data_IF_161265236302
#
_entry.id   IF_161265236302
#
_cell.length_a   1.000
_cell.length_b   1.000
_cell.length_c   1.000
_cell.angle_alpha   90.00
_cell.angle_beta   90.00
_cell.angle_gamma   90.00
#
_symmetry.space_group_name_H-M   'P 1'
#
loop_
_entity.id
_entity.type
_entity.pdbx_description
1 polymer ?
#
# COMPACT_ATOMS: atom_id res chain seq x y z
N UNK A 1 -73.24 97.63 24.15
CA UNK A 1 -73.08 96.52 23.66
C UNK A 1 -72.30 96.06 22.65
N UNK A 2 -71.00 96.48 23.25
CA UNK A 2 -70.21 96.24 21.91
C UNK A 2 -68.52 95.58 22.40
N UNK A 3 -68.78 95.42 23.82
CA UNK A 3 -67.21 95.35 24.31
C UNK A 3 -67.28 93.91 24.89
N UNK A 4 -68.09 92.19 24.59
CA UNK A 4 -67.88 91.33 24.78
C UNK A 4 -67.26 90.22 23.82
N UNK A 5 -67.72 90.56 22.68
CA UNK A 5 -66.89 89.83 20.96
C UNK A 5 -65.46 89.68 21.24
N UNK A 6 -65.21 90.68 21.55
CA UNK A 6 -63.43 91.00 21.50
C UNK A 6 -62.71 90.35 22.49
N UNK A 7 -63.48 89.74 23.59
CA UNK A 7 -62.34 89.07 24.37
C UNK A 7 -62.73 87.01 23.77
N UNK A 8 -63.73 87.13 23.33
CA UNK A 8 -64.26 85.75 23.04
C UNK A 8 -63.09 85.31 21.91
N UNK A 9 -63.24 86.01 20.58
CA UNK A 9 -62.05 86.34 19.49
C UNK A 9 -60.66 86.24 20.10
N UNK A 10 -60.19 86.72 21.23
CA UNK A 10 -58.54 86.68 21.81
C UNK A 10 -58.66 84.68 22.25
N UNK A 11 -59.44 84.33 22.58
CA UNK A 11 -59.29 83.02 23.39
C UNK A 11 -59.57 82.04 22.53
N UNK A 12 -60.34 82.20 21.45
CA UNK A 12 -60.33 81.14 19.98
C UNK A 12 -59.48 81.30 19.04
N UNK A 13 -58.58 81.91 19.53
CA UNK A 13 -56.84 82.23 19.20
C UNK A 13 -55.85 81.62 19.59
N UNK A 14 -55.88 80.65 20.71
CA UNK A 14 -55.24 80.07 22.02
C UNK A 14 -55.52 79.12 21.67
N UNK A 15 -57.03 78.80 21.46
CA UNK A 15 -57.43 77.22 20.80
C UNK A 15 -56.88 76.63 19.76
N UNK A 16 -56.80 77.40 18.87
CA UNK A 16 -56.20 77.02 17.15
C UNK A 16 -54.55 77.04 17.48
N UNK A 17 -53.61 77.79 18.33
CA UNK A 17 -52.39 77.79 18.44
C UNK A 17 -52.10 76.26 18.91
N UNK A 18 -52.79 76.28 20.34
CA UNK A 18 -52.70 74.91 20.79
C UNK A 18 -52.83 73.81 19.95
N UNK A 19 -54.12 73.67 19.17
CA UNK A 19 -54.25 72.71 18.09
C UNK A 19 -53.12 72.38 17.04
N UNK A 20 -52.72 73.34 16.67
CA UNK A 20 -51.43 73.49 15.61
C UNK A 20 -50.05 73.25 16.02
N UNK A 21 -50.07 73.10 17.95
CA UNK A 21 -48.65 72.61 18.00
C UNK A 21 -48.68 71.51 18.38
N UNK A 22 -50.14 70.45 18.94
CA UNK A 22 -50.02 69.51 19.12
C UNK A 22 -50.34 68.51 17.44
N UNK A 23 -50.70 69.09 16.58
CA UNK A 23 -50.09 68.41 15.49
C UNK A 23 -48.94 68.49 14.79
N UNK A 24 -48.17 69.50 15.14
CA UNK A 24 -46.61 69.23 14.35
C UNK A 24 -46.09 68.61 15.62
N UNK A 25 -46.12 68.60 17.04
CA UNK A 25 -45.44 67.40 17.99
C UNK A 25 -46.33 66.26 17.33
N UNK A 26 -47.44 65.44 17.36
CA UNK A 26 -47.72 64.27 16.83
C UNK A 26 -46.84 63.71 15.48
N UNK A 27 -46.63 65.19 14.20
CA UNK A 27 -46.12 64.30 13.46
C UNK A 27 -45.01 64.06 13.35
N UNK A 28 -44.29 64.81 13.84
CA UNK A 28 -42.45 64.91 14.05
C UNK A 28 -42.41 63.11 15.04
N UNK A 29 -43.44 62.97 16.35
CA UNK A 29 -43.33 61.73 17.09
C UNK A 29 -43.69 60.75 16.25
N UNK A 30 -44.61 60.72 14.90
CA UNK A 30 -44.97 59.67 14.08
C UNK A 30 -43.99 59.51 13.49
N UNK A 31 -42.59 60.31 12.85
CA UNK A 31 -41.66 60.24 11.91
C UNK A 31 -40.44 59.78 12.65
N UNK A 32 -40.45 59.70 13.92
CA UNK A 32 -39.48 59.53 14.59
C UNK A 32 -39.75 58.10 14.67
N UNK A 33 -41.27 57.61 15.22
CA UNK A 33 -41.57 56.24 15.28
C UNK A 33 -41.23 55.23 14.26
N UNK A 34 -41.50 56.15 12.97
CA UNK A 34 -41.31 55.70 11.70
C UNK A 34 -39.93 54.89 11.54
N UNK A 35 -38.54 55.99 11.94
CA UNK A 35 -37.28 55.82 11.43
C UNK A 35 -36.65 54.55 12.80
N UNK A 36 -37.34 54.58 13.96
CA UNK A 36 -37.43 53.72 14.91
C UNK A 36 -37.77 51.98 14.41
N UNK A 37 -38.66 52.02 14.10
CA UNK A 37 -39.33 51.04 13.48
C UNK A 37 -38.48 50.62 11.83
N UNK A 38 -38.13 51.31 11.01
CA UNK A 38 -37.37 50.99 10.02
C UNK A 38 -35.76 50.62 10.26
N UNK A 39 -34.99 51.70 11.63
CA UNK A 39 -34.06 50.69 11.88
C UNK A 39 -34.29 49.40 12.98
N UNK A 40 -35.05 49.22 13.56
CA UNK A 40 -35.32 47.72 14.26
C UNK A 40 -35.24 46.59 13.19
N UNK A 41 -36.03 46.83 12.10
CA UNK A 41 -36.46 45.72 11.18
C UNK A 41 -35.08 45.37 10.51
N UNK A 42 -34.27 46.09 10.06
CA UNK A 42 -32.98 46.35 9.62
C UNK A 42 -32.14 46.17 10.30
N UNK A 43 -31.88 45.96 11.37
CA UNK A 43 -31.00 45.57 12.79
C UNK A 43 -31.23 43.96 12.68
N UNK A 44 -32.74 43.52 12.98
CA UNK A 44 -33.13 41.78 13.47
C UNK A 44 -32.51 41.33 11.80
N UNK A 45 -32.94 42.25 10.99
CA UNK A 45 -32.52 40.82 9.42
C UNK A 45 -31.04 41.43 9.57
N UNK A 46 -30.56 42.22 10.02
CA UNK A 46 -28.67 42.05 9.91
C UNK A 46 -28.80 40.69 10.92
N UNK A 47 -29.05 40.70 11.92
CA UNK A 47 -28.46 39.53 12.90
C UNK A 47 -29.06 38.27 12.16
N UNK A 48 -30.24 38.41 11.52
CA UNK A 48 -30.58 37.51 10.96
C UNK A 48 -29.72 36.69 9.69
N UNK A 49 -29.33 37.44 9.09
CA UNK A 49 -28.24 37.23 8.11
C UNK A 49 -26.96 37.09 8.64
N UNK A 50 -26.32 37.32 9.27
CA UNK A 50 -25.13 36.93 10.39
C UNK A 50 -25.35 35.22 11.21
N UNK A 51 -26.41 35.39 11.57
CA UNK A 51 -27.16 33.69 11.76
C UNK A 51 -26.72 32.63 10.66
N UNK A 52 -27.23 32.79 9.54
CA UNK A 52 -27.29 32.24 8.44
C UNK A 52 -26.03 32.07 8.27
N UNK A 53 -25.71 33.63 8.14
CA UNK A 53 -23.58 32.95 7.41
C UNK A 53 -23.43 32.32 8.25
N UNK A 54 -23.10 31.99 9.62
CA UNK A 54 -22.75 31.75 10.80
C UNK A 54 -22.67 29.84 10.77
N UNK A 55 -24.12 29.76 10.18
CA UNK A 55 -24.38 28.42 10.27
C UNK A 55 -23.85 27.89 8.84
N UNK A 56 -23.99 28.50 7.75
CA UNK A 56 -23.43 27.85 6.33
C UNK A 56 -22.06 27.51 6.49
N UNK A 57 -21.60 28.80 6.86
CA UNK A 57 -19.96 28.79 7.70
C UNK A 57 -19.49 27.44 8.34
N UNK A 58 -20.11 26.58 9.47
CA UNK A 58 -20.23 25.66 10.27
C UNK A 58 -20.23 24.41 9.24
N UNK A 59 -21.34 24.26 8.98
CA UNK A 59 -21.77 23.10 7.81
C UNK A 59 -20.77 22.95 6.61
N UNK A 60 -20.27 23.97 6.14
CA UNK A 60 -19.43 24.06 5.26
C UNK A 60 -17.56 23.57 5.79
N UNK A 61 -17.80 24.58 7.39
CA UNK A 61 -16.25 23.55 7.68
C UNK A 61 -16.77 21.94 8.19
N UNK A 62 -17.64 21.89 8.55
CA UNK A 62 -18.06 20.22 8.95
C UNK A 62 -17.82 18.93 7.86
N UNK A 63 -18.62 19.85 6.78
CA UNK A 63 -18.29 19.17 5.45
C UNK A 63 -16.87 18.90 5.00
N UNK A 64 -15.89 20.15 4.92
CA UNK A 64 -14.40 19.75 4.58
C UNK A 64 -13.86 19.41 5.54
N UNK A 65 -14.07 19.26 7.07
CA UNK A 65 -13.86 18.34 7.67
C UNK A 65 -13.93 16.48 7.73
N UNK A 66 -15.54 16.33 7.14
CA UNK A 66 -15.98 15.13 7.81
C UNK A 66 -14.93 14.63 5.94
N UNK A 67 -14.98 15.13 4.86
CA UNK A 67 -14.14 14.82 3.77
C UNK A 67 -12.70 14.25 3.85
N UNK A 68 -12.04 15.42 4.46
CA UNK A 68 -10.65 15.03 5.08
C UNK A 68 -10.56 13.68 5.78
N UNK A 69 -11.67 13.39 6.93
CA UNK A 69 -11.34 12.07 7.56
C UNK A 69 -11.96 11.43 6.70
N UNK A 70 -13.01 11.32 5.63
CA UNK A 70 -12.83 10.25 4.91
C UNK A 70 -11.98 9.60 3.82
N UNK A 71 -10.93 11.05 3.13
CA UNK A 71 -9.33 10.73 2.44
C UNK A 71 -8.92 9.96 3.46
N UNK A 72 -8.32 11.00 4.94
CA UNK A 72 -7.60 9.69 5.26
C UNK A 72 -7.81 8.29 6.06
N UNK A 73 -8.88 8.05 6.18
CA UNK A 73 -9.89 6.96 6.26
C UNK A 73 -9.85 5.25 5.08
N UNK A 74 -9.81 6.27 3.46
CA UNK A 74 -9.56 5.19 2.14
C UNK A 74 -7.96 5.43 2.15
N UNK A 75 -7.36 6.29 2.60
CA UNK A 75 -5.87 6.24 2.30
C UNK A 75 -5.30 5.01 3.20
N UNK A 76 -5.67 4.95 4.90
CA UNK A 76 -5.14 4.38 5.47
C UNK A 76 -6.05 2.62 4.93
N UNK A 77 -6.73 2.58 4.73
CA UNK A 77 -6.99 1.24 3.82
C UNK A 77 -6.46 1.05 2.47
N UNK A 78 -6.67 1.38 1.81
CA UNK A 78 -5.50 1.63 0.87
C UNK A 78 -4.16 1.08 1.07
N UNK A 79 -3.42 1.50 1.95
CA UNK A 79 -2.17 1.37 2.32
C UNK A 79 -2.22 -0.22 3.29
N UNK A 80 -3.34 -0.68 4.09
CA UNK A 80 -3.63 -2.03 4.21
C UNK A 80 -3.55 -3.06 3.50
N UNK A 81 -4.14 -2.87 2.37
CA UNK A 81 -4.20 -3.64 1.32
C UNK A 81 -3.54 -3.68 0.53
N UNK A 82 -2.51 -2.85 0.19
CA UNK A 82 -0.98 -3.01 -0.32
C UNK A 82 -0.38 -3.46 0.23
N UNK A 83 -0.08 -3.47 1.98
CA UNK A 83 0.65 -4.32 2.78
C UNK A 83 0.49 -5.77 2.80
N UNK A 84 -1.51 -5.99 2.81
CA UNK A 84 -1.77 -7.22 2.17
C UNK A 84 -1.32 -7.66 1.24
N UNK A 85 -1.12 -7.65 -0.09
CA UNK A 85 -1.09 -7.84 -1.64
C UNK A 85 0.42 -8.01 -0.98
N UNK A 86 1.51 -7.30 -1.16
CA UNK A 86 3.08 -7.50 -0.76
C UNK A 86 3.68 -8.29 -0.06
N UNK A 87 2.80 -8.86 0.77
CA UNK A 87 2.80 -9.91 1.93
C UNK A 87 2.62 -11.18 1.54
N UNK A 88 1.29 -11.08 0.67
CA UNK A 88 1.07 -12.71 -0.27
C UNK A 88 1.80 -12.27 -1.38
N UNK A 89 2.29 -11.70 -2.18
CA UNK A 89 3.38 -12.06 -3.14
C UNK A 89 4.47 -12.34 -2.57
N UNK A 90 5.19 -11.83 -1.54
CA UNK A 90 6.42 -12.29 -0.89
C UNK A 90 6.66 -13.75 0.06
N UNK A 91 5.55 -14.12 0.35
CA UNK A 91 5.09 -15.43 0.66
C UNK A 91 5.41 -16.78 -0.47
N UNK A 92 4.83 -16.22 -1.42
CA UNK A 92 4.51 -17.46 -2.13
C UNK A 92 5.99 -17.11 -3.34
N UNK A 93 6.66 -16.46 -3.04
CA UNK A 93 7.89 -15.94 -4.49
C UNK A 93 9.13 -16.74 -3.21
N UNK A 94 9.23 -16.68 -2.10
CA UNK A 94 9.94 -16.83 -1.23
C UNK A 94 9.95 -18.62 -1.10
N UNK A 95 8.62 -18.84 -1.12
CA UNK A 95 8.71 -20.10 -0.49
C UNK A 95 8.31 -20.94 -1.87
N UNK A 96 7.80 -20.32 -3.05
CA UNK A 96 8.68 -21.50 -4.34
C UNK A 96 10.48 -21.29 -4.40
N UNK A 97 10.80 -20.09 -3.99
CA UNK A 97 12.67 -20.37 -4.27
C UNK A 97 12.98 -21.56 -3.36
N UNK A 98 12.33 -21.59 -2.13
CA UNK A 98 13.11 -22.76 -0.99
C UNK A 98 12.78 -23.96 -1.77
N UNK A 99 11.21 -24.15 -2.39
CA UNK A 99 11.24 -25.38 -2.73
C UNK A 99 11.75 -25.62 -4.01
N UNK A 100 12.64 -24.87 -5.04
CA UNK A 100 13.29 -24.92 -5.74
C UNK A 100 14.46 -25.74 -6.01
N UNK A 101 14.87 -25.29 -4.39
CA UNK A 101 16.14 -25.33 -4.01
C UNK A 101 16.25 -26.88 -2.84
N UNK A 102 15.33 -27.29 -2.70
CA UNK A 102 15.18 -28.28 -1.94
C UNK A 102 15.50 -29.90 -2.36
N UNK A 103 15.69 -29.94 -4.10
CA UNK A 103 16.12 -31.18 -4.91
C UNK A 103 18.27 -30.78 -4.74
N UNK A 104 18.21 -29.83 -5.30
CA UNK A 104 19.69 -29.73 -4.38
C UNK A 104 20.56 -30.04 -3.24
N UNK A 105 19.73 -30.19 -2.23
CA UNK A 105 20.38 -30.49 -1.21
C UNK A 105 20.49 -32.22 -0.78
N UNK A 106 19.46 -33.17 -1.89
CA UNK A 106 19.91 -34.45 -1.84
C UNK A 106 21.45 -34.90 -2.12
N UNK A 107 21.47 -35.72 -0.84
CA UNK A 107 22.93 -36.29 -0.73
C UNK A 107 24.09 -36.73 -2.26
N UNK A 108 22.62 -37.56 -3.36
CA UNK A 108 23.17 -37.71 -4.40
C UNK A 108 23.72 -36.31 -5.55
N UNK A 109 22.89 -35.65 -5.36
CA UNK A 109 23.30 -34.28 -6.20
C UNK A 109 24.39 -33.64 -5.41
N UNK A 110 24.52 -33.41 -3.94
CA UNK A 110 25.62 -32.97 -3.53
C UNK A 110 27.25 -33.63 -3.62
N UNK A 111 27.26 -35.24 -3.45
CA UNK A 111 28.37 -35.76 -3.96
C UNK A 111 28.53 -35.52 -5.51
N UNK A 112 27.47 -36.20 -6.45
CA UNK A 112 28.17 -35.37 -7.79
C UNK A 112 28.40 -34.44 -8.33
N UNK A 113 27.94 -32.96 -7.37
CA UNK A 113 28.51 -31.72 -7.29
C UNK A 113 30.30 -31.72 -7.03
N UNK A 114 30.34 -32.14 -5.60
CA UNK A 114 31.61 -32.05 -4.99
C UNK A 114 32.93 -33.17 -6.06
N UNK A 115 32.59 -34.47 -6.14
CA UNK A 115 33.17 -35.34 -6.49
C UNK A 115 33.57 -35.37 -8.09
N UNK A 116 32.05 -34.80 -8.65
CA UNK A 116 32.71 -34.55 -10.38
C UNK A 116 32.92 -33.38 -10.75
N UNK A 117 33.13 -32.85 -9.53
CA UNK A 117 33.18 -31.30 -10.05
C UNK A 117 32.36 -30.35 -11.07
N UNK A 118 31.36 -30.51 -11.38
CA UNK A 118 29.88 -29.92 -12.17
C UNK A 118 28.96 -29.58 -11.62
N UNK A 119 28.89 -28.32 -11.28
CA UNK A 119 27.53 -27.93 -10.70
C UNK A 119 26.45 -28.12 -11.74
N UNK A 120 25.30 -28.83 -11.18
CA UNK A 120 24.00 -28.98 -11.76
C UNK A 120 23.68 -27.40 -10.90
N UNK A 121 23.80 -26.76 -11.41
CA UNK A 121 23.00 -25.50 -10.54
C UNK A 121 22.61 -24.17 -11.48
N UNK A 122 21.38 -24.36 -11.86
CA UNK A 122 20.65 -23.10 -13.00
C UNK A 122 20.57 -21.65 -12.26
N UNK A 123 21.37 -21.11 -12.61
CA UNK A 123 21.36 -19.40 -12.28
C UNK A 123 19.74 -19.35 -12.73
N UNK A 124 19.02 -18.89 -11.21
CA UNK A 124 17.59 -18.57 -10.97
C UNK A 124 17.91 -16.83 -11.26
N UNK A 125 17.44 -16.86 -12.59
CA UNK A 125 17.28 -15.40 -12.90
C UNK A 125 15.83 -14.69 -12.54
N UNK A 126 14.98 -15.56 -11.79
CA UNK A 126 13.56 -15.12 -11.65
C UNK A 126 13.40 -14.06 -10.45
N UNK A 127 14.20 -13.68 -10.31
CA UNK A 127 14.20 -11.98 -9.49
C UNK A 127 13.55 -11.10 -9.78
N UNK A 128 12.76 -11.06 -10.34
CA UNK A 128 11.67 -10.35 -11.47
C UNK A 128 10.16 -9.64 -10.40
N UNK A 129 10.06 -10.54 -9.13
CA UNK A 129 9.21 -10.24 -8.44
C UNK A 129 9.53 -9.13 -7.33
N UNK A 130 10.95 -9.64 -6.86
CA UNK A 130 11.47 -8.90 -6.25
C UNK A 130 12.09 -7.34 -6.42
N UNK A 131 13.01 -7.42 -7.78
CA UNK A 131 12.91 -6.04 -8.16
C UNK A 131 11.81 -5.15 -8.74
N UNK A 132 10.48 -6.03 -8.55
CA UNK A 132 9.38 -5.05 -8.96
C UNK A 132 9.16 -4.59 -7.59
N UNK A 133 9.28 -5.21 -6.61
CA UNK A 133 8.42 -4.95 -5.30
C UNK A 133 9.10 -4.30 -4.14
N UNK A 134 10.98 -4.37 -4.54
CA UNK A 134 11.79 -3.51 -3.65
C UNK A 134 11.44 -2.53 -3.09
N UNK A 135 11.19 -1.35 -4.14
CA UNK A 135 10.34 0.02 -3.58
C UNK A 135 9.53 0.31 -2.83
N UNK A 136 8.30 -1.08 -2.88
CA UNK A 136 7.15 -0.87 -2.19
C UNK A 136 7.60 -1.97 -0.60
N UNK A 137 8.95 -2.11 -0.68
CA UNK A 137 9.13 -2.97 0.89
C UNK A 137 9.31 -1.66 1.74
N UNK A 138 9.41 -0.53 1.66
CA UNK A 138 9.18 0.81 2.63
C UNK A 138 8.04 0.62 3.63
N UNK A 139 6.67 0.41 2.87
CA UNK A 139 5.36 -0.05 3.39
C UNK A 139 5.57 -1.07 4.54
N UNK A 140 6.04 -2.06 4.62
CA UNK A 140 5.83 -3.27 5.25
C UNK A 140 7.18 -2.77 6.65
N UNK A 141 6.34 -3.57 7.83
CA UNK A 141 7.13 -3.40 9.48
C UNK A 141 8.30 -4.31 9.31
N UNK A 142 9.30 -3.37 10.17
CA UNK A 142 10.64 -3.22 10.01
C UNK A 142 11.15 -4.83 9.96
N UNK A 143 10.35 -5.42 10.88
CA UNK A 143 10.40 -6.69 11.45
C UNK A 143 10.79 -7.77 10.21
N UNK A 144 9.76 -7.53 9.12
CA UNK A 144 9.67 -8.14 7.60
C UNK A 144 10.17 -8.11 6.85
N UNK A 145 11.00 -6.30 6.96
CA UNK A 145 11.91 -6.11 6.22
C UNK A 145 13.12 -6.39 5.95
N UNK A 146 14.05 -6.60 7.22
CA UNK A 146 14.79 -7.65 7.84
C UNK A 146 14.96 -8.86 7.36
N UNK A 147 13.88 -9.66 7.25
CA UNK A 147 14.15 -10.98 7.43
C UNK A 147 13.84 -10.97 5.64
N UNK A 148 13.23 -10.67 4.75
CA UNK A 148 12.98 -10.66 3.41
C UNK A 148 14.37 -10.21 2.60
N UNK A 149 14.75 -9.16 2.95
CA UNK A 149 15.91 -8.63 2.80
C UNK A 149 17.25 -9.57 3.18
N UNK A 150 17.40 -10.45 3.81
CA UNK A 150 18.51 -11.18 4.35
C UNK A 150 17.99 -12.34 3.28
N UNK A 151 16.83 -12.82 3.10
CA UNK A 151 16.70 -14.04 2.11
C UNK A 151 17.04 -13.41 0.72
N UNK A 152 16.50 -12.81 0.01
CA UNK A 152 17.31 -12.10 -1.13
C UNK A 152 18.87 -11.89 -1.19
N UNK A 153 19.15 -10.93 0.27
CA UNK A 153 20.39 -10.81 0.03
C UNK A 153 21.54 -13.02 -0.52
N UNK A 154 21.06 -13.65 0.51
CA UNK A 154 21.41 -15.29 0.28
C UNK A 154 21.31 -15.54 -1.36
N UNK A 155 19.92 -15.18 -1.69
CA UNK A 155 19.66 -15.52 -2.95
C UNK A 155 20.33 -14.93 -4.38
N UNK A 156 20.76 -13.91 -3.81
CA UNK A 156 21.80 -13.39 -4.79
C UNK A 156 23.21 -13.67 -4.69
N UNK A 157 23.56 -13.92 -3.43
CA UNK A 157 24.63 -14.53 -3.00
C UNK A 157 25.05 -15.77 -3.86
N UNK A 158 24.02 -17.14 -3.87
CA UNK A 158 24.20 -17.83 -4.72
C UNK A 158 24.27 -17.65 -6.26
N UNK A 159 23.63 -17.19 -6.60
CA UNK A 159 23.20 -16.43 -8.11
C UNK A 159 24.63 -16.14 -8.43
N UNK A 160 24.84 -15.58 -8.02
CA UNK A 160 26.38 -15.04 -8.15
C UNK A 160 27.40 -16.12 -8.37
N UNK A 161 27.43 -16.97 -7.02
CA UNK A 161 28.48 -18.02 -7.19
C UNK A 161 28.13 -19.35 -8.16
N UNK A 162 27.21 -18.80 -8.86
CA UNK A 162 26.85 -19.92 -9.73
C UNK A 162 27.07 -19.66 -11.80
N UNK A 163 27.04 -18.26 -11.20
CA UNK A 163 27.55 -17.08 -12.64
C UNK A 163 29.15 -17.26 -12.49
N UNK A 164 30.04 -17.24 -11.36
CA UNK A 164 31.03 -17.73 -11.50
C UNK A 164 31.69 -19.24 -11.53
N UNK A 165 30.46 -20.02 -11.61
CA UNK A 165 31.72 -21.18 -11.72
C UNK A 165 31.37 -21.73 -13.33
N UNK A 166 30.45 -20.62 -14.44
CA UNK A 166 30.81 -20.67 -15.82
C UNK A 166 32.05 -19.51 -16.17
N UNK A 167 32.38 -18.91 -15.18
CA UNK A 167 33.60 -18.56 -15.70
C UNK A 167 34.61 -19.14 -16.40
N UNK A 168 35.68 -18.87 -17.72
CA UNK A 168 36.59 -19.05 -17.91
C UNK A 168 37.42 -19.52 -16.88
N UNK A 169 38.02 -18.41 -15.96
CA UNK A 169 38.72 -18.49 -14.95
C UNK A 169 38.39 -19.60 -13.69
N UNK A 170 36.99 -19.99 -13.83
CA UNK A 170 37.06 -20.85 -12.73
C UNK A 170 36.92 -22.34 -13.29
N UNK A 171 36.69 -22.32 -14.83
CA UNK A 171 37.34 -23.69 -15.63
C UNK A 171 38.93 -24.16 -15.31
N UNK A 172 39.46 -23.26 -15.36
CA UNK A 172 41.11 -23.78 -15.22
C UNK A 172 42.01 -23.31 -14.01
N UNK A 173 40.36 -23.34 -13.14
CA UNK A 173 41.17 -23.67 -11.52
C UNK A 173 41.93 -25.18 -10.86
N UNK A 174 42.63 -25.67 -10.13
CA UNK A 174 42.93 -27.21 -9.95
C UNK A 174 41.40 -27.29 -9.18
N UNK A 175 41.41 -28.60 -9.11
CA UNK A 175 40.36 -29.52 -8.62
C UNK A 175 40.57 -29.21 -7.12
N UNK A 176 41.43 -29.34 -6.28
CA UNK A 176 41.27 -28.65 -4.82
C UNK A 176 40.25 -27.25 -5.06
N UNK A 177 41.26 -26.67 -5.91
CA UNK A 177 40.24 -25.27 -5.60
C UNK A 177 39.23 -25.07 -6.05
N UNK A 178 38.60 -25.89 -6.80
CA UNK A 178 37.23 -25.50 -7.43
C UNK A 178 36.47 -26.58 -6.39
N UNK A 179 36.76 -27.45 -5.96
CA UNK A 179 36.11 -28.48 -4.36
C UNK A 179 35.50 -27.49 -3.51
N UNK A 180 36.91 -26.60 -3.29
CA UNK A 180 36.67 -25.91 -1.89
C UNK A 180 35.86 -24.74 -2.23
N UNK A 181 35.58 -23.92 -3.40
CA UNK A 181 34.35 -22.95 -3.99
C UNK A 181 33.23 -24.09 -4.31
N UNK A 182 32.70 -24.95 -4.52
CA UNK A 182 31.81 -25.84 -4.40
C UNK A 182 30.97 -25.96 -3.34
N UNK A 183 32.24 -26.43 -2.15
CA UNK A 183 31.52 -26.75 -1.09
C UNK A 183 31.06 -25.62 -0.40
N UNK A 184 31.85 -24.01 -0.86
CA UNK A 184 31.28 -23.01 0.33
C UNK A 184 30.02 -22.37 -0.63
N UNK A 185 29.76 -22.98 -1.58
CA UNK A 185 28.51 -22.96 -2.31
C UNK A 185 27.29 -23.76 -1.85
N UNK A 186 27.59 -24.92 -1.38
CA UNK A 186 26.55 -25.81 -0.87
C UNK A 186 26.12 -25.29 0.86
N UNK A 187 27.13 -24.65 0.88
CA UNK A 187 27.37 -24.57 2.29
C UNK A 187 25.97 -22.81 2.71
N UNK A 188 26.14 -21.66 1.23
CA UNK A 188 25.62 -20.41 0.96
C UNK A 188 23.56 -21.28 1.09
N UNK A 189 23.60 -22.67 -0.29
CA UNK A 189 22.19 -23.20 -0.09
C UNK A 189 21.57 -23.40 1.15
N UNK A 190 22.74 -23.94 2.35
CA UNK A 190 21.70 -24.45 3.46
C UNK A 190 21.14 -22.44 4.20
N UNK A 191 22.34 -21.71 3.97
CA UNK A 191 21.80 -20.75 4.91
C UNK A 191 20.75 -19.83 4.20
N UNK A 192 20.59 -20.10 2.59
CA UNK A 192 19.60 -19.80 1.88
C UNK A 192 18.42 -20.12 2.38
N UNK A 193 18.41 -21.29 2.14
CA UNK A 193 16.99 -22.17 2.75
C UNK A 193 16.95 -21.68 3.97
N UNK A 194 17.49 -21.84 5.65
CA UNK A 194 17.19 -21.68 6.48
C UNK A 194 16.55 -19.76 6.82
N UNK A 195 17.57 -19.09 5.82
CA UNK A 195 16.66 -17.69 5.87
C UNK A 195 15.43 -17.74 5.05
N UNK A 196 15.38 -17.76 4.13
CA UNK A 196 14.06 -18.46 3.06
C UNK A 196 12.51 -19.10 4.25
N UNK A 197 13.08 -19.95 5.40
CA UNK A 197 12.03 -20.31 6.02
C UNK A 197 11.74 -19.79 6.99
N UNK A 198 12.80 -18.92 7.40
CA UNK A 198 12.81 -17.98 8.86
C UNK A 198 11.66 -16.57 8.08
N UNK A 199 11.60 -16.49 6.60
CA UNK A 199 11.34 -15.10 6.51
C UNK A 199 10.11 -15.58 5.97
N UNK A 200 9.41 -16.85 5.43
CA UNK A 200 8.10 -17.42 5.28
C UNK A 200 7.68 -17.31 6.70
N UNK A 201 7.93 -18.12 7.86
CA UNK A 201 7.60 -18.08 9.26
C UNK A 201 6.99 -16.43 9.68
N UNK A 202 8.16 -15.83 9.13
CA UNK A 202 7.61 -14.58 9.59
C UNK A 202 6.85 -13.26 9.11
N UNK A 203 6.38 -13.82 7.76
CA UNK A 203 5.14 -13.41 6.86
C UNK A 203 4.23 -14.05 7.27
N UNK A 204 3.95 -15.38 7.45
CA UNK A 204 3.04 -16.00 7.94
C UNK A 204 2.22 -15.70 9.04
N UNK A 205 3.43 -15.10 10.15
CA UNK A 205 3.12 -15.08 11.48
C UNK A 205 2.00 -13.48 11.43
N UNK A 206 2.60 -12.70 10.86
CA UNK A 206 2.13 -11.32 10.47
C UNK A 206 0.89 -11.40 9.80
N UNK A 207 0.53 -12.20 8.36
CA UNK A 207 -0.80 -12.31 7.98
C UNK A 207 -1.97 -13.03 9.13
N UNK A 208 -1.19 -13.77 10.10
CA UNK A 208 -1.77 -13.87 10.50
C UNK A 208 -2.57 -12.94 11.97
N UNK A 209 -1.65 -12.17 11.97
CA UNK A 209 -1.98 -11.49 12.83
C UNK A 209 -2.81 -10.25 12.03
N UNK A 210 -3.07 -10.12 11.12
CA UNK A 210 -3.57 -9.33 10.27
C UNK A 210 -5.42 -9.69 9.46
N UNK A 211 -5.49 -11.26 10.05
CA UNK A 211 -6.41 -11.97 9.70
C UNK A 211 -6.46 -12.33 8.12
N UNK A 212 -5.23 -12.36 7.29
CA UNK A 212 -4.64 -12.65 6.16
C UNK A 212 -4.36 -14.26 5.65
N UNK A 213 -5.41 -14.94 5.21
CA UNK A 213 -5.23 -16.34 4.91
C UNK A 213 -4.48 -16.76 3.65
N UNK A 214 -3.11 -17.38 4.13
CA UNK A 214 -1.99 -17.18 3.46
C UNK A 214 -2.20 -18.69 2.76
N UNK A 215 -2.87 -20.46 3.36
CA UNK A 215 -3.42 -21.32 3.41
C UNK A 215 -3.56 -21.46 1.76
N UNK A 216 -3.84 -20.76 1.22
CA UNK A 216 -4.69 -20.78 -0.22
C UNK A 216 -2.93 -20.96 -1.04
N UNK A 217 -2.59 -19.45 -0.82
CA UNK A 217 -0.89 -19.73 -1.55
C UNK A 217 -0.23 -20.81 -1.03
N UNK A 218 -0.16 -21.21 0.09
CA UNK A 218 0.79 -22.11 0.61
C UNK A 218 0.27 -23.27 -0.61
N UNK A 219 -1.12 -23.93 -0.22
CA UNK A 219 -1.64 -25.19 -0.97
C UNK A 219 -1.13 -25.13 -2.34
N UNK A 220 -1.75 -23.86 -2.58
CA UNK A 220 -0.98 -23.63 -4.52
C UNK A 220 0.54 -23.67 -4.67
N UNK A 221 1.36 -23.35 -4.36
CA UNK A 221 2.16 -23.68 -4.42
C UNK A 221 3.07 -24.73 -4.60
N UNK A 222 2.20 -25.39 -3.32
CA UNK A 222 2.68 -26.98 -3.18
C UNK A 222 2.07 -27.99 -3.84
N UNK A 223 1.41 -27.77 -4.53
CA UNK A 223 0.39 -27.85 -5.84
C UNK A 223 0.81 -28.17 -6.94
N UNK A 224 1.34 -27.06 -7.34
CA UNK A 224 2.00 -26.80 -8.74
C UNK A 224 3.20 -27.07 -8.89
N UNK A 225 4.30 -27.21 -7.57
CA UNK A 225 5.22 -27.60 -7.47
C UNK A 225 4.93 -29.67 -7.08
N UNK A 226 4.44 -29.68 -6.91
CA UNK A 226 4.50 -31.61 -6.73
C UNK A 226 4.17 -31.98 -7.85
N UNK A 227 3.14 -31.15 -8.86
CA UNK A 227 2.91 -31.26 -10.14
C UNK A 227 4.21 -30.63 -11.37
N UNK A 228 4.84 -30.30 -10.70
CA UNK A 228 5.88 -29.94 -11.78
C UNK A 228 6.84 -31.11 -11.59
N UNK A 229 7.35 -31.38 -10.44
CA UNK A 229 8.21 -32.53 -9.90
C UNK A 229 7.52 -34.09 -10.55
N UNK A 230 6.59 -34.38 -10.61
CA UNK A 230 5.68 -35.76 -11.30
C UNK A 230 5.70 -35.29 -13.09
N UNK A 231 5.60 -33.99 -13.30
CA UNK A 231 5.70 -34.15 -14.61
C UNK A 231 7.15 -34.19 -15.19
N UNK A 232 8.28 -33.50 -14.61
CA UNK A 232 9.47 -33.84 -14.70
C UNK A 232 9.86 -35.29 -14.94
N UNK A 233 9.92 -35.74 -13.26
CA UNK A 233 10.04 -36.97 -13.57
C UNK A 233 9.62 -38.26 -14.38
N UNK A 234 8.59 -37.90 -14.97
CA UNK A 234 7.86 -38.42 -16.00
C UNK A 234 8.75 -38.44 -17.29
N UNK A 235 8.78 -37.08 -18.08
CA UNK A 235 10.01 -36.86 -18.99
C UNK A 235 11.16 -37.90 -18.54
N UNK A 236 11.92 -37.37 -17.74
CA UNK A 236 13.26 -38.32 -17.74
C UNK A 236 12.99 -39.34 -17.84
N UNK A 237 11.98 -40.22 -17.17
CA UNK A 237 11.82 -41.66 -17.36
C UNK A 237 11.30 -41.99 -18.43
N UNK A 238 10.74 -41.06 -19.74
CA UNK A 238 10.84 -41.37 -20.50
C UNK A 238 11.87 -41.24 -21.70
N UNK A 239 12.62 -40.21 -21.34
CA UNK A 239 14.10 -39.82 -22.32
C UNK A 239 14.93 -40.98 -21.69
N UNK A 240 15.03 -41.64 -20.32
CA UNK A 240 15.76 -42.68 -20.68
C UNK A 240 15.33 -43.80 -20.77
N UNK A 241 13.71 -44.32 -21.16
CA UNK A 241 13.34 -45.13 -22.35
C UNK A 241 13.82 -45.57 -23.19
N UNK A 242 13.94 -44.27 -24.41
CA UNK A 242 14.40 -43.87 -25.36
C UNK A 242 16.01 -44.15 -25.98
N UNK A 243 16.45 -44.38 -24.87
CA UNK A 243 17.81 -44.43 -25.00
C UNK A 243 18.70 -43.68 -26.08
N UNK A 244 19.88 -44.21 -25.50
CA UNK A 244 21.03 -43.43 -26.42
C UNK A 244 21.29 -44.01 -28.30
N UNK A 245 20.03 -44.18 -28.97
CA UNK A 245 19.96 -44.43 -30.29
C UNK A 245 19.88 -43.59 -31.15
N UNK A 246 20.19 -42.19 -30.35
CA UNK A 246 20.20 -40.87 -31.59
C UNK A 246 21.47 -40.14 -31.63
N UNK A 247 22.45 -41.04 -30.85
CA UNK A 247 23.63 -40.68 -30.89
C UNK A 247 24.88 -41.35 -32.00
N UNK A 248 24.79 -42.21 -32.50
CA UNK A 248 25.49 -43.29 -33.31
C UNK A 248 25.06 -42.92 -34.68
N UNK A 249 24.20 -42.14 -35.19
CA UNK A 249 24.36 -42.22 -36.62
C UNK A 249 24.83 -40.63 -37.41
N UNK A 250 26.02 -40.41 -36.86
CA UNK A 250 26.94 -39.28 -37.17
C UNK A 250 28.27 -39.72 -37.53
N UNK A 251 29.20 -41.11 -38.22
CA UNK A 251 30.25 -41.35 -38.09
C UNK A 251 30.23 -41.85 -40.10
N UNK A 252 29.18 -41.82 -40.80
CA UNK A 252 30.07 -42.15 -41.95
C UNK A 252 29.15 -41.14 -43.08
N UNK A 253 30.34 -40.09 -43.05
CA UNK A 253 29.74 -39.10 -44.02
C UNK A 253 31.14 -38.17 -44.19
N UNK A 254 31.81 -39.28 -44.73
CA UNK A 254 33.23 -38.87 -45.47
C UNK A 254 33.74 -37.15 -45.79
#
# INVERSE_FOLDING_TARGET
>A
MEGVDSVFAYLDRFDTVGDSIVAAIGTVVAAVLGVLSGVGTWVLSQRRQRAIDVEERRRERAREEAAREAERLEAERLRTERINDLVCALHAEILTGIVLYADQESLDEVRHTIFDLRPFATADETDFVFETVVHDLSILPSMLIHVVVAYYRAARQTNLMIRDFRDPLFQTQSAESKQRYLEGYIAMIFVLKERGLHAVEALADYAATQDIDLRHAEDQVRGSTAAAMTNAAATIGEARRLGPEISDNRTDGT
#
